data_IF_110458480426
#
_entry.id   IF_110458480426
#
_cell.length_a   1.000
_cell.length_b   1.000
_cell.length_c   1.000
_cell.angle_alpha   90.00
_cell.angle_beta   90.00
_cell.angle_gamma   90.00
#
_symmetry.space_group_name_H-M   'P 1'
#
loop_
_entity.id
_entity.type
_entity.pdbx_description
1 polymer ?
#
# COMPACT_ATOMS: atom_id res chain seq x y z
N UNK A 1 10.30 -34.76 -29.57
CA UNK A 1 11.78 -35.01 -29.00
C UNK A 1 12.14 -33.96 -27.98
N UNK A 2 11.66 -33.91 -27.32
CA UNK A 2 11.35 -34.55 -25.89
C UNK A 2 12.16 -33.59 -24.64
N UNK A 3 11.76 -33.45 -23.39
CA UNK A 3 10.33 -34.20 -22.78
C UNK A 3 9.27 -32.52 -22.04
N UNK A 4 8.38 -32.85 -21.79
CA UNK A 4 7.30 -32.33 -21.03
C UNK A 4 7.55 -32.11 -19.75
N UNK A 5 7.55 -31.37 -18.52
CA UNK A 5 7.53 -31.76 -17.26
C UNK A 5 6.66 -31.01 -17.06
N UNK A 6 5.91 -31.99 -16.83
CA UNK A 6 4.37 -32.18 -16.29
C UNK A 6 4.36 -31.89 -14.84
N UNK A 7 3.73 -31.13 -14.18
CA UNK A 7 3.79 -30.94 -12.81
C UNK A 7 2.25 -31.29 -12.48
N UNK A 8 1.87 -31.89 -11.58
CA UNK A 8 1.29 -32.75 -11.40
C UNK A 8 0.05 -31.74 -10.08
N UNK A 9 -1.21 -31.57 -10.34
CA UNK A 9 -2.33 -30.89 -9.83
C UNK A 9 -2.26 -31.07 -8.05
N UNK A 10 -1.98 -30.24 -7.34
CA UNK A 10 -2.07 -30.09 -6.16
C UNK A 10 -3.81 -29.61 -5.88
N UNK A 11 -4.18 -30.26 -4.66
CA UNK A 11 -5.96 -30.14 -3.93
C UNK A 11 -6.34 -29.08 -4.07
N UNK A 12 -7.27 -28.60 -4.72
CA UNK A 12 -8.35 -27.70 -5.31
C UNK A 12 -9.17 -27.87 -3.90
N UNK A 13 -9.09 -26.27 -3.32
CA UNK A 13 -10.05 -25.54 -2.41
C UNK A 13 -10.84 -24.59 -3.19
N UNK A 14 -11.99 -25.54 -3.31
CA UNK A 14 -13.19 -24.54 -3.99
C UNK A 14 -12.84 -23.73 -5.32
N UNK A 15 -13.77 -23.99 -6.02
CA UNK A 15 -14.30 -22.96 -7.17
C UNK A 15 -14.79 -21.70 -7.23
N UNK A 16 -13.17 -20.92 -6.68
CA UNK A 16 -13.76 -19.55 -8.03
C UNK A 16 -12.53 -19.00 -8.29
N UNK A 17 -12.87 -19.07 -9.95
CA UNK A 17 -11.81 -18.61 -10.23
C UNK A 17 -11.47 -17.38 -9.87
N UNK A 18 -10.68 -17.19 -8.90
CA UNK A 18 -9.84 -16.00 -8.83
C UNK A 18 -8.76 -15.48 -9.96
N UNK A 19 -9.43 -14.75 -10.98
CA UNK A 19 -8.77 -14.28 -12.13
C UNK A 19 -7.41 -13.69 -11.64
N UNK A 20 -6.83 -14.42 -11.98
CA UNK A 20 -5.00 -14.15 -11.74
C UNK A 20 -4.99 -12.27 -11.44
N UNK A 21 -4.80 -12.01 -10.22
CA UNK A 21 -4.50 -10.52 -10.06
C UNK A 21 -2.90 -10.67 -10.40
N UNK A 22 -2.62 -10.16 -11.48
CA UNK A 22 -1.54 -9.83 -11.96
C UNK A 22 -0.28 -9.19 -10.85
N UNK A 23 0.57 -9.91 -10.04
CA UNK A 23 1.36 -9.36 -9.38
C UNK A 23 0.96 -9.49 -7.77
N UNK A 24 -0.05 -10.19 -7.66
CA UNK A 24 -0.17 -10.47 -6.34
C UNK A 24 0.04 -11.27 -5.82
N UNK A 25 0.90 -11.98 -4.66
CA UNK A 25 1.43 -12.99 -3.94
C UNK A 25 1.18 -12.87 -2.65
N UNK A 26 0.58 -14.33 -2.18
CA UNK A 26 0.08 -14.64 -0.91
C UNK A 26 1.15 -15.74 -0.13
N UNK A 27 1.93 -14.87 0.48
CA UNK A 27 2.93 -16.09 1.86
C UNK A 27 2.11 -16.49 3.12
N UNK A 28 1.72 -17.28 2.90
CA UNK A 28 1.36 -18.14 4.74
C UNK A 28 2.78 -18.13 5.04
N UNK A 29 2.71 -18.40 6.40
CA UNK A 29 3.80 -18.64 7.24
C UNK A 29 3.88 -20.44 7.14
N UNK A 30 5.28 -20.74 6.56
CA UNK A 30 5.30 -22.01 6.31
C UNK A 30 5.64 -22.60 7.61
N UNK A 31 5.19 -23.93 8.06
CA UNK A 31 5.54 -24.74 8.61
C UNK A 31 6.01 -25.75 8.29
N UNK A 32 7.24 -26.63 8.49
CA UNK A 32 8.07 -27.57 7.48
C UNK A 32 7.03 -28.86 7.51
N UNK A 33 5.54 -28.92 8.09
CA UNK A 33 5.06 -30.16 7.61
C UNK A 33 3.68 -29.71 6.82
N UNK A 34 4.26 -30.08 5.27
CA UNK A 34 3.22 -30.10 4.44
C UNK A 34 1.96 -30.85 4.78
N UNK A 35 0.80 -30.39 4.81
CA UNK A 35 -0.40 -30.74 5.43
C UNK A 35 -1.15 -30.49 4.47
N UNK A 36 -2.26 -31.21 3.66
CA UNK A 36 -3.24 -30.67 2.80
C UNK A 36 -4.80 -29.47 3.80
N UNK A 37 -4.94 -28.69 3.53
CA UNK A 37 -5.87 -28.45 4.00
C UNK A 37 -7.63 -29.02 3.63
N UNK A 38 -7.97 -29.69 4.12
CA UNK A 38 -9.55 -30.00 4.46
C UNK A 38 -9.94 -29.84 6.09
N UNK A 39 -11.17 -29.24 5.68
CA UNK A 39 -11.82 -28.83 7.20
C UNK A 39 -11.13 -27.96 8.09
N UNK A 40 -11.93 -26.62 8.26
CA UNK A 40 -11.93 -25.48 8.80
C UNK A 40 -11.99 -25.56 10.39
N UNK A 41 -12.18 -26.76 11.43
CA UNK A 41 -12.47 -26.83 12.71
C UNK A 41 -11.37 -27.56 13.20
N UNK A 42 -10.49 -28.39 13.29
CA UNK A 42 -9.64 -28.73 14.37
C UNK A 42 -7.77 -28.23 14.25
N UNK A 43 -7.45 -27.00 13.75
CA UNK A 43 -6.45 -26.87 14.34
C UNK A 43 -6.64 -25.34 14.39
N UNK A 44 -6.48 -24.37 15.73
CA UNK A 44 -6.16 -23.35 16.18
C UNK A 44 -5.61 -22.20 15.42
N UNK A 45 -6.02 -21.93 14.26
CA UNK A 45 -5.35 -21.14 13.24
C UNK A 45 -5.61 -19.83 13.48
N UNK A 46 -6.17 -18.97 14.38
CA UNK A 46 -6.93 -17.64 14.27
C UNK A 46 -6.17 -16.95 13.96
N UNK A 47 -5.86 -16.13 12.53
CA UNK A 47 -5.27 -14.85 12.21
C UNK A 47 -6.03 -13.46 12.55
N UNK A 48 -5.02 -13.12 13.81
CA UNK A 48 -5.34 -11.59 14.15
C UNK A 48 -5.51 -10.71 13.28
N UNK A 49 -4.76 -10.41 12.01
CA UNK A 49 -4.42 -9.90 11.33
C UNK A 49 -4.02 -10.11 9.90
N UNK A 50 -4.09 -9.38 9.05
CA UNK A 50 -2.99 -9.46 7.62
C UNK A 50 -3.08 -8.40 7.28
N UNK A 51 -1.40 -8.57 6.41
CA UNK A 51 -0.30 -7.42 6.57
C UNK A 51 -0.89 -7.27 4.69
N UNK A 52 -0.72 -5.94 3.93
CA UNK A 52 -0.63 -6.02 2.82
C UNK A 52 0.52 -4.65 2.03
N UNK A 53 0.79 -5.18 1.93
CA UNK A 53 2.22 -4.43 1.08
C UNK A 53 1.80 -4.24 0.02
N UNK A 54 2.33 -2.76 -0.09
CA UNK A 54 2.25 -1.78 -1.55
C UNK A 54 3.21 -1.40 -1.89
N UNK A 55 3.98 -2.11 -3.07
CA UNK A 55 5.35 -1.59 -3.31
C UNK A 55 5.59 -0.61 -4.11
N UNK A 56 6.75 0.36 -4.08
CA UNK A 56 6.75 1.33 -5.33
C UNK A 56 7.19 0.95 -6.53
N UNK A 57 7.22 1.67 -7.53
CA UNK A 57 7.46 1.35 -8.81
C UNK A 57 8.65 0.65 -9.53
N UNK A 58 8.46 -0.39 -9.84
CA UNK A 58 9.04 -1.20 -10.84
C UNK A 58 9.73 -2.18 -9.27
N UNK A 59 9.13 -1.62 -8.11
CA UNK A 59 9.46 -2.59 -6.98
C UNK A 59 9.53 -4.25 -7.73
N UNK A 60 10.77 -5.22 -7.13
CA UNK A 60 10.38 -6.21 -7.31
C UNK A 60 9.64 -7.26 -6.09
N UNK A 61 9.43 -8.11 -5.82
CA UNK A 61 9.01 -9.14 -5.10
C UNK A 61 9.90 -9.46 -3.78
N UNK A 62 11.05 -9.40 -4.52
CA UNK A 62 12.61 -9.73 -3.52
C UNK A 62 12.53 -8.61 -2.49
N UNK A 63 12.15 -7.39 -2.98
CA UNK A 63 12.16 -6.17 -2.47
C UNK A 63 11.27 -6.20 -1.07
N UNK A 64 10.02 -6.58 -1.33
CA UNK A 64 9.17 -6.50 -0.46
C UNK A 64 9.00 -7.90 0.79
N UNK A 65 9.90 -8.91 0.17
CA UNK A 65 10.15 -10.04 0.96
C UNK A 65 10.96 -9.56 2.92
N UNK A 66 11.34 -8.85 2.64
CA UNK A 66 12.42 -8.46 3.57
C UNK A 66 11.22 -7.95 4.68
N UNK A 67 10.25 -6.73 4.09
CA UNK A 67 8.79 -6.78 5.31
C UNK A 67 8.25 -7.79 5.46
N UNK A 68 7.80 -8.53 4.85
CA UNK A 68 7.25 -9.49 4.77
C UNK A 68 7.73 -10.64 6.28
N UNK A 69 9.14 -10.84 6.26
CA UNK A 69 9.90 -11.30 7.26
C UNK A 69 9.75 -10.51 8.61
N UNK A 70 9.76 -9.15 8.21
CA UNK A 70 9.83 -8.25 9.58
C UNK A 70 8.24 -8.60 10.05
N UNK A 71 7.26 -9.08 9.62
CA UNK A 71 6.17 -9.26 9.98
C UNK A 71 5.94 -10.61 10.57
N UNK A 72 6.30 -11.49 9.89
CA UNK A 72 6.14 -13.04 10.50
C UNK A 72 7.61 -13.34 11.41
N UNK A 73 8.37 -12.62 11.92
CA UNK A 73 9.54 -12.89 12.39
C UNK A 73 9.20 -12.40 13.42
N UNK A 74 8.78 -10.74 13.91
CA UNK A 74 9.01 -9.97 14.50
C UNK A 74 7.42 -9.91 15.37
N UNK A 75 6.38 -9.84 14.83
CA UNK A 75 5.19 -9.29 14.63
C UNK A 75 3.97 -10.43 14.80
N UNK A 76 4.74 -12.12 14.63
CA UNK A 76 3.92 -13.34 14.71
C UNK A 76 2.56 -12.80 13.68
N UNK A 77 2.60 -12.67 12.53
CA UNK A 77 1.81 -11.95 11.76
C UNK A 77 1.58 -13.26 10.59
N UNK A 78 0.80 -14.51 10.37
CA UNK A 78 0.45 -15.34 9.33
C UNK A 78 0.16 -15.11 8.39
N UNK A 79 -0.38 -13.89 8.07
CA UNK A 79 -0.66 -13.71 6.83
C UNK A 79 0.20 -11.90 5.57
N UNK A 80 0.91 -12.23 5.07
CA UNK A 80 1.56 -11.14 4.47
C UNK A 80 0.98 -11.05 2.92
N UNK A 81 -0.08 -9.81 2.37
CA UNK A 81 -0.20 -10.24 1.10
C UNK A 81 1.19 -8.99 0.09
N UNK A 82 1.46 -9.56 -0.95
CA UNK A 82 2.48 -8.29 -1.29
C UNK A 82 2.08 -7.89 -2.94
N UNK A 83 1.97 -6.78 -3.11
CA UNK A 83 1.46 -6.20 -4.29
C UNK A 83 2.07 -5.22 -5.18
N UNK A 84 2.87 -5.40 -5.90
CA UNK A 84 3.59 -3.56 -6.57
C UNK A 84 2.65 -3.70 -8.14
N UNK A 85 2.36 -2.53 -8.33
CA UNK A 85 1.58 -1.81 -9.28
C UNK A 85 2.42 -1.76 -10.60
N UNK A 86 2.57 -2.72 -11.77
CA UNK A 86 3.29 -2.57 -13.03
C UNK A 86 3.32 -0.85 -13.71
N UNK A 87 4.67 -0.99 -13.64
CA UNK A 87 4.91 0.23 -14.13
C UNK A 87 4.14 0.93 -15.51
N UNK A 88 3.97 0.22 -15.74
CA UNK A 88 3.24 0.46 -17.33
C UNK A 88 1.86 1.07 -16.89
N UNK A 89 1.25 0.56 -16.03
CA UNK A 89 -0.08 0.91 -15.63
C UNK A 89 -0.32 2.10 -15.20
N UNK A 90 0.91 2.79 -14.17
CA UNK A 90 1.26 4.31 -13.30
C UNK A 90 1.33 5.06 -14.68
N UNK A 91 2.62 4.65 -15.68
CA UNK A 91 2.85 5.37 -17.06
C UNK A 91 1.43 5.58 -18.22
N UNK A 92 0.75 4.43 -18.70
CA UNK A 92 -0.38 4.57 -19.42
C UNK A 92 -1.36 5.06 -18.63
N UNK A 93 -1.36 5.72 -17.37
CA UNK A 93 -2.86 6.05 -16.60
C UNK A 93 -3.47 5.19 -16.43
N UNK A 94 -3.50 3.87 -16.64
CA UNK A 94 -4.63 2.24 -16.42
C UNK A 94 -4.68 2.69 -15.15
N UNK A 95 -5.77 3.44 -14.35
CA UNK A 95 -5.89 3.32 -13.10
C UNK A 95 -6.97 2.67 -12.99
N UNK A 96 -7.65 1.99 -14.20
CA UNK A 96 -8.56 1.22 -13.93
C UNK A 96 -7.96 -0.56 -13.13
N UNK A 97 -6.49 -0.66 -13.28
CA UNK A 97 -5.47 -1.86 -13.03
C UNK A 97 -5.44 -1.65 -11.39
N UNK A 98 -5.05 -0.43 -11.18
CA UNK A 98 -5.44 -0.41 -9.53
C UNK A 98 -6.45 0.01 -8.80
N UNK A 99 -7.16 0.32 -9.70
CA UNK A 99 -8.96 0.78 -9.22
C UNK A 99 -9.38 -0.90 -9.05
N UNK A 100 -9.11 -2.03 -9.77
CA UNK A 100 -9.51 -3.38 -9.83
C UNK A 100 -8.50 -4.23 -8.45
N UNK A 101 -7.42 -3.75 -8.23
CA UNK A 101 -6.95 -4.40 -7.59
C UNK A 101 -7.33 -4.15 -5.90
N UNK A 102 -7.31 -2.62 -6.01
CA UNK A 102 -8.17 -2.29 -4.55
C UNK A 102 -9.34 -2.94 -4.48
N UNK A 103 -10.17 -2.80 -5.62
CA UNK A 103 -11.64 -3.59 -5.27
C UNK A 103 -11.55 -5.08 -5.05
N UNK A 104 -10.49 -5.68 -5.69
CA UNK A 104 -10.72 -7.18 -5.43
C UNK A 104 -9.90 -6.93 -4.04
N UNK A 105 -8.87 -7.01 -3.80
CA UNK A 105 -8.18 -6.80 -2.21
C UNK A 105 -9.36 -6.59 -1.30
N UNK A 106 -10.42 -5.31 -0.98
CA UNK A 106 -11.08 -5.01 -0.58
C UNK A 106 -12.44 -6.12 -0.23
N UNK A 107 -12.52 -6.85 -1.47
CA UNK A 107 -13.54 -7.97 -1.63
C UNK A 107 -13.52 -9.08 -1.12
N UNK A 108 -12.11 -9.78 -1.69
CA UNK A 108 -11.42 -11.20 -1.00
C UNK A 108 -11.16 -11.25 0.64
N UNK A 109 -10.49 -10.16 0.61
CA UNK A 109 -9.80 -10.32 2.41
C UNK A 109 -11.28 -10.49 3.45
N UNK A 110 -12.00 -10.21 3.30
CA UNK A 110 -13.28 -10.54 3.92
C UNK A 110 -13.91 -11.59 4.18
N UNK A 111 -13.58 -12.40 2.37
CA UNK A 111 -13.89 -13.77 2.32
C UNK A 111 -13.40 -14.85 3.31
N UNK A 112 -11.93 -14.21 2.97
CA UNK A 112 -10.91 -15.43 3.64
C UNK A 112 -10.39 -15.37 4.79
N UNK A 113 -10.59 -14.19 5.32
CA UNK A 113 -10.57 -13.76 6.60
C UNK A 113 -11.35 -13.35 7.48
N UNK A 114 -12.53 -13.39 7.84
CA UNK A 114 -14.06 -12.30 8.36
C UNK A 114 -13.81 -11.70 9.18
N UNK A 115 -12.33 -12.28 10.24
CA UNK A 115 -12.20 -11.53 11.69
C UNK A 115 -11.16 -11.15 11.81
N UNK A 116 -10.22 -11.10 10.61
CA UNK A 116 -8.71 -10.61 10.74
C UNK A 116 -9.03 -8.83 10.13
N UNK A 117 -8.07 -8.18 11.67
CA UNK A 117 -7.84 -6.62 11.22
C UNK A 117 -7.10 -6.57 9.78
N UNK A 118 -6.98 -5.61 9.25
CA UNK A 118 -6.06 -5.41 8.25
C UNK A 118 -5.34 -4.05 8.32
N UNK A 119 -3.79 -4.30 8.01
CA UNK A 119 -2.83 -3.20 8.52
C UNK A 119 -2.53 -3.02 6.60
N UNK A 120 -2.59 -1.54 6.34
CA UNK A 120 -1.89 -1.24 5.06
C UNK A 120 -1.08 -0.74 5.26
N UNK A 121 0.43 -1.15 4.19
CA UNK A 121 1.78 -0.20 4.27
C UNK A 121 1.95 -0.18 3.12
N UNK A 122 2.40 1.23 2.93
CA UNK A 122 2.26 1.98 1.39
C UNK A 122 3.47 1.98 1.25
N UNK A 123 4.53 1.98 0.30
CA UNK A 123 5.94 2.43 -0.11
C UNK A 123 5.62 3.17 -0.82
N UNK A 124 6.39 4.80 -0.77
CA UNK A 124 6.02 5.41 -1.77
C UNK A 124 5.13 5.49 -2.40
N UNK A 125 4.80 6.82 -3.82
CA UNK A 125 3.62 7.03 -4.15
C UNK A 125 3.40 6.09 -5.21
N UNK A 126 4.16 4.94 -5.31
CA UNK A 126 3.59 3.89 -6.60
C UNK A 126 2.58 3.03 -5.35
N UNK A 127 2.76 2.36 -4.09
CA UNK A 127 1.75 2.28 -3.11
C UNK A 127 0.72 2.83 -2.61
N UNK A 128 1.42 4.28 -2.40
CA UNK A 128 0.28 5.43 -2.08
C UNK A 128 -0.90 5.66 -2.74
N UNK A 129 -0.63 5.30 -4.40
CA UNK A 129 -1.73 5.41 -5.75
C UNK A 129 -2.87 4.60 -5.30
N UNK A 130 -3.02 3.81 -4.53
CA UNK A 130 -3.76 2.41 -4.17
C UNK A 130 -4.60 3.40 -2.95
N UNK A 131 -4.18 3.81 -1.92
CA UNK A 131 -4.67 4.68 -0.86
C UNK A 131 -5.56 6.19 -1.26
N UNK A 132 -4.99 6.63 -1.93
CA UNK A 132 -6.25 7.39 -2.92
C UNK A 132 -7.15 6.77 -3.46
N UNK A 133 -7.52 5.48 -4.48
CA UNK A 133 -8.16 5.26 -4.94
C UNK A 133 -9.11 4.62 -3.61
N UNK A 134 -8.88 3.91 -2.72
CA UNK A 134 -9.52 3.57 -1.32
C UNK A 134 -10.45 4.98 -0.49
N UNK A 135 -9.46 5.59 -0.54
CA UNK A 135 -10.10 7.13 0.00
C UNK A 135 -11.59 7.25 -0.60
N UNK A 136 -11.20 7.12 -2.28
CA UNK A 136 -12.27 7.78 -3.32
C UNK A 136 -13.86 6.47 -3.44
N UNK A 137 -13.68 5.26 -3.00
CA UNK A 137 -14.32 4.05 -2.80
C UNK A 137 -15.15 4.75 -1.88
N UNK A 138 -14.28 4.56 -0.86
CA UNK A 138 -14.89 4.97 0.85
C UNK A 138 -15.60 6.10 0.65
N UNK A 139 -15.41 7.11 -0.06
CA UNK A 139 -16.20 8.55 0.23
C UNK A 139 -17.27 8.79 -0.71
N UNK A 140 -16.86 7.51 -1.91
CA UNK A 140 -18.09 7.11 -2.79
C UNK A 140 -18.95 6.74 -1.67
N UNK A 141 -19.17 5.62 -1.40
CA UNK A 141 -19.94 4.77 -0.80
C UNK A 141 -20.33 5.57 0.81
N UNK A 142 -19.92 6.65 1.11
CA UNK A 142 -20.39 7.70 2.27
C UNK A 142 -21.29 8.61 1.80
N UNK A 143 -20.74 9.18 0.71
CA UNK A 143 -21.67 10.33 -0.08
C UNK A 143 -22.94 9.70 -0.56
N UNK A 144 -22.94 8.29 -1.15
CA UNK A 144 -24.12 7.97 -1.66
C UNK A 144 -25.50 7.17 -0.22
N UNK A 145 -24.35 7.18 0.86
CA UNK A 145 -25.37 7.05 1.91
C UNK A 145 -26.04 8.20 2.65
N UNK A 146 -25.66 9.69 1.88
CA UNK A 146 -26.15 10.82 2.43
C UNK A 146 -27.07 11.03 1.81
N UNK A 147 -27.05 10.30 0.19
CA UNK A 147 -28.12 10.60 -0.68
C UNK A 147 -28.96 9.60 -0.78
N UNK A 148 -30.52 9.44 -0.34
CA UNK A 148 -31.29 8.81 -0.55
C UNK A 148 -31.63 9.57 -2.43
N UNK A 149 -31.13 8.81 -3.04
CA UNK A 149 -31.39 8.81 -4.18
C UNK A 149 -32.19 7.09 -4.85
N UNK A 150 -32.98 6.98 -5.11
CA UNK A 150 -33.64 5.44 -5.92
C UNK A 150 -32.50 4.71 -7.15
N UNK A 151 -31.88 4.31 -7.26
CA UNK A 151 -32.17 2.92 -8.38
C UNK A 151 -31.38 1.44 -7.71
N UNK A 152 -32.34 0.26 -7.95
CA UNK A 152 -32.43 -0.80 -7.34
C UNK A 152 -31.77 -1.99 -7.61
N UNK A 153 -29.94 -1.84 -7.47
CA UNK A 153 -29.15 -2.72 -7.27
C UNK A 153 -28.39 -2.74 -6.14
N UNK A 154 -28.92 -3.20 -5.19
CA UNK A 154 -27.75 -3.56 -4.01
C UNK A 154 -27.51 -5.22 -4.48
N UNK A 155 -26.15 -5.37 -4.65
CA UNK A 155 -25.75 -6.85 -3.80
C UNK A 155 -25.72 -6.90 -2.28
N UNK A 156 -26.52 -8.39 -2.07
CA UNK A 156 -26.64 -8.14 -0.56
C UNK A 156 -26.09 -8.08 0.59
N UNK A 157 -24.75 -8.12 0.14
CA UNK A 157 -23.43 -8.40 1.26
C UNK A 157 -22.58 -7.15 1.71
N UNK A 158 -22.96 -5.99 0.89
CA UNK A 158 -21.71 -4.68 0.91
C UNK A 158 -21.56 -4.07 2.50
N UNK A 159 -22.25 -4.55 3.81
CA UNK A 159 -21.95 -4.08 5.22
C UNK A 159 -20.76 -4.32 5.88
N UNK A 160 -19.90 -5.33 5.07
CA UNK A 160 -18.74 -5.97 5.72
C UNK A 160 -17.21 -5.28 5.56
N UNK A 161 -17.03 -4.63 3.98
CA UNK A 161 -15.55 -5.09 3.64
C UNK A 161 -14.73 -3.71 3.76
N UNK A 162 -15.43 -2.98 5.10
CA UNK A 162 -14.25 -1.52 5.84
C UNK A 162 -13.93 -1.85 6.88
N UNK A 163 -14.90 -2.37 7.80
CA UNK A 163 -14.48 -2.53 9.39
C UNK A 163 -13.26 -3.59 9.83
N UNK A 164 -12.83 -4.04 8.83
CA UNK A 164 -11.55 -4.47 9.06
C UNK A 164 -10.46 -4.22 8.98
N UNK A 165 -10.23 -2.87 8.38
CA UNK A 165 -9.19 -2.31 8.12
C UNK A 165 -8.79 -1.07 9.75
N UNK A 166 -8.01 -1.51 10.03
CA UNK A 166 -7.59 -1.33 11.31
C UNK A 166 -6.26 0.05 11.49
N UNK A 167 -5.74 -0.15 10.46
CA UNK A 167 -4.53 0.56 10.27
C UNK A 167 -3.51 1.27 9.31
N UNK A 168 -2.99 2.31 8.82
CA UNK A 168 -1.65 2.28 7.45
C UNK A 168 -0.53 2.54 8.16
N UNK A 169 0.11 2.15 7.82
CA UNK A 169 1.71 3.16 7.27
C UNK A 169 1.93 2.81 6.25
N UNK A 170 2.68 4.64 6.35
CA UNK A 170 2.99 5.23 4.93
C UNK A 170 4.60 5.59 5.44
N UNK A 171 5.41 4.34 4.23
CA UNK A 171 6.89 4.57 4.16
C UNK A 171 7.66 5.12 3.04
N UNK A 172 8.13 6.66 3.28
CA UNK A 172 8.75 7.72 2.18
C UNK A 172 7.33 8.17 1.31
N UNK A 173 6.22 7.96 1.94
CA UNK A 173 5.18 8.96 1.41
C UNK A 173 4.16 9.44 2.13
N UNK A 174 3.44 10.14 1.47
CA UNK A 174 2.91 10.97 0.63
C UNK A 174 4.34 11.43 -0.13
N UNK A 175 4.05 11.76 -1.02
CA UNK A 175 5.55 12.82 -2.28
C UNK A 175 4.36 13.28 -3.04
N UNK A 176 5.08 14.45 -3.67
CA UNK A 176 4.73 15.10 -4.71
C UNK A 176 5.31 14.28 -6.05
N UNK A 177 4.09 14.68 -7.04
CA UNK A 177 4.12 13.76 -8.08
C UNK A 177 4.55 14.74 -9.48
N UNK A 178 5.53 15.68 -9.01
CA UNK A 178 5.86 16.13 -9.85
C UNK A 178 6.76 15.88 -10.90
N UNK A 179 6.94 16.72 -12.01
CA UNK A 179 7.77 16.50 -13.18
C UNK A 179 9.30 15.93 -12.70
N UNK A 180 9.45 16.99 -11.84
CA UNK A 180 11.40 16.44 -11.58
C UNK A 180 11.46 15.12 -10.72
N UNK A 181 10.12 15.05 -9.65
CA UNK A 181 10.27 14.15 -8.33
C UNK A 181 10.40 12.62 -9.25
N UNK A 182 8.93 12.85 -10.37
CA UNK A 182 8.93 11.87 -11.39
C UNK A 182 9.84 11.61 -12.34
N UNK A 183 10.81 12.34 -12.26
CA UNK A 183 12.34 12.56 -13.30
C UNK A 183 12.88 11.49 -12.64
N UNK A 184 13.61 12.09 -11.47
CA UNK A 184 14.62 11.73 -10.18
C UNK A 184 13.96 10.17 -9.79
N UNK A 185 12.83 9.63 -9.68
CA UNK A 185 12.33 8.60 -8.90
C UNK A 185 13.08 7.85 -10.62
N UNK A 186 12.62 8.03 -11.73
CA UNK A 186 12.71 7.00 -12.83
C UNK A 186 13.89 6.81 -13.54
N UNK A 187 14.48 8.20 -13.31
CA UNK A 187 16.16 7.91 -13.27
C UNK A 187 16.85 7.03 -12.56
N UNK A 188 16.31 7.16 -11.06
CA UNK A 188 17.24 6.48 -10.23
C UNK A 188 17.20 5.14 -10.48
N UNK A 189 16.30 4.45 -11.00
CA UNK A 189 16.29 2.91 -11.64
C UNK A 189 17.08 2.89 -12.72
N UNK A 190 17.72 3.88 -13.29
CA UNK A 190 18.75 3.23 -14.80
C UNK A 190 20.23 3.53 -13.62
N UNK A 191 21.23 2.46 -14.28
CA UNK A 191 22.59 2.22 -13.81
C UNK A 191 23.52 2.56 -14.56
N UNK A 192 23.45 3.55 -15.44
CA UNK A 192 24.28 4.02 -16.81
C UNK A 192 24.11 5.66 -16.34
N UNK A 193 24.98 6.56 -15.94
CA UNK A 193 25.40 7.43 -15.80
C UNK A 193 24.33 8.58 -16.56
N UNK A 194 24.90 8.45 -18.73
CA UNK A 194 24.87 9.49 -19.26
C UNK A 194 22.56 8.73 -19.80
N UNK A 195 22.53 7.46 -19.73
CA UNK A 195 20.91 7.30 -19.76
C UNK A 195 20.25 7.90 -18.52
N UNK A 196 20.75 7.79 -17.40
CA UNK A 196 19.92 9.06 -16.31
C UNK A 196 19.94 9.79 -16.90
N UNK A 197 20.71 11.06 -17.22
CA UNK A 197 21.12 12.62 -17.66
C UNK A 197 19.60 12.76 -18.74
N UNK A 198 19.92 11.67 -20.28
CA UNK A 198 19.28 11.73 -20.74
C UNK A 198 17.19 11.49 -20.64
N UNK A 199 17.75 10.52 -19.59
CA UNK A 199 16.18 10.02 -19.04
C UNK A 199 15.41 11.11 -18.50
N UNK A 200 16.40 11.78 -17.56
CA UNK A 200 15.99 12.94 -16.60
C UNK A 200 15.40 14.01 -17.55
N UNK A 201 16.81 14.87 -19.00
CA UNK A 201 16.00 15.63 -19.21
C UNK A 201 14.92 15.35 -20.18
N UNK A 202 15.12 14.07 -20.90
CA UNK A 202 13.51 13.47 -21.96
C UNK A 202 12.46 13.65 -21.17
N UNK A 203 12.26 13.43 -19.86
CA UNK A 203 11.11 13.11 -19.00
C UNK A 203 10.68 14.65 -18.71
N UNK A 204 11.72 15.14 -18.23
CA UNK A 204 11.40 16.79 -17.66
C UNK A 204 11.05 17.74 -18.53
N UNK A 205 11.60 17.68 -19.76
CA UNK A 205 11.30 18.96 -21.02
C UNK A 205 10.13 17.98 -21.47
N UNK A 206 9.92 16.74 -22.17
CA UNK A 206 8.34 16.21 -22.52
C UNK A 206 7.31 15.86 -22.15
N UNK A 207 7.12 15.96 -20.26
CA UNK A 207 6.32 16.23 -19.78
C UNK A 207 5.99 17.61 -19.33
N UNK A 208 7.24 18.59 -19.73
CA UNK A 208 6.56 20.10 -19.39
C UNK A 208 5.79 20.36 -20.98
N UNK A 209 6.39 19.70 -21.93
CA UNK A 209 5.90 19.99 -23.51
C UNK A 209 4.57 19.47 -23.94
N UNK A 210 4.30 18.23 -23.52
CA UNK A 210 3.25 17.36 -23.36
C UNK A 210 1.92 17.21 -22.54
N UNK A 211 2.39 17.38 -21.08
CA UNK A 211 2.02 17.01 -19.92
C UNK A 211 1.54 17.84 -18.61
N UNK A 212 2.09 19.50 -19.11
CA UNK A 212 2.24 20.10 -17.52
C UNK A 212 0.67 20.84 -17.50
N UNK A 213 -0.37 20.75 -18.22
CA UNK A 213 -1.71 20.53 -17.89
C UNK A 213 -2.18 19.57 -16.88
N UNK A 214 -1.98 18.08 -17.53
CA UNK A 214 -2.81 17.34 -17.24
C UNK A 214 -1.83 16.13 -15.91
N UNK A 215 -0.78 16.33 -16.34
CA UNK A 215 0.43 15.66 -14.90
C UNK A 215 -0.29 16.55 -13.58
N UNK A 216 -0.18 18.26 -13.82
CA UNK A 216 -0.42 18.80 -12.53
C UNK A 216 -1.59 18.95 -12.05
N UNK A 217 -2.40 18.87 -12.57
CA UNK A 217 -4.00 18.67 -12.63
C UNK A 217 -3.88 16.87 -11.68
N UNK A 218 -3.42 16.03 -12.26
CA UNK A 218 -3.30 14.61 -11.63
C UNK A 218 -3.18 14.78 -10.15
N UNK A 219 -2.01 15.41 -10.55
CA UNK A 219 -0.63 15.47 -8.74
C UNK A 219 -1.55 16.39 -8.02
N UNK A 220 -2.00 17.32 -8.29
CA UNK A 220 -2.90 18.53 -7.51
C UNK A 220 -3.80 18.01 -7.13
N UNK A 221 -4.72 17.37 -7.79
CA UNK A 221 -5.74 16.13 -7.24
C UNK A 221 -5.17 14.87 -6.33
N UNK A 222 -4.59 14.63 -6.55
CA UNK A 222 -3.21 13.69 -5.86
C UNK A 222 -3.56 13.80 -4.61
N UNK A 223 -2.34 15.03 -4.29
CA UNK A 223 -2.41 15.75 -2.75
C UNK A 223 -3.59 16.09 -2.35
N UNK A 224 -4.22 16.78 -3.06
CA UNK A 224 -5.44 16.92 -2.55
C UNK A 224 -6.61 16.42 -1.83
N UNK A 225 -6.98 15.24 -2.48
CA UNK A 225 -7.39 13.78 -1.54
C UNK A 225 -6.78 13.06 -0.66
N UNK A 226 -5.63 13.28 -0.39
CA UNK A 226 -4.34 13.07 0.58
C UNK A 226 -4.47 13.75 1.67
N UNK A 227 -4.52 15.02 1.45
CA UNK A 227 -4.79 16.31 2.69
C UNK A 227 -5.71 16.71 3.39
N UNK A 228 -6.74 15.97 2.17
CA UNK A 228 -8.25 15.59 2.61
C UNK A 228 -8.94 14.64 2.70
N UNK A 229 -7.98 13.68 3.27
CA UNK A 229 -8.57 12.66 3.72
C UNK A 229 -8.78 12.37 5.21
N UNK A 230 -10.69 12.00 5.12
CA UNK A 230 -11.16 12.03 5.87
C UNK A 230 -11.73 10.82 6.94
N UNK A 231 -10.78 9.48 6.06
CA UNK A 231 -10.83 8.71 7.29
C UNK A 231 -10.30 8.35 8.67
N UNK A 232 -11.14 8.20 9.32
CA UNK A 232 -10.66 8.01 10.60
C UNK A 232 -9.85 6.82 11.20
N UNK A 233 -8.91 6.43 10.20
CA UNK A 233 -8.19 5.38 10.67
C UNK A 233 -6.86 5.74 11.23
N UNK A 234 -6.21 5.36 11.87
CA UNK A 234 -5.18 5.11 12.61
C UNK A 234 -3.70 5.07 11.37
N UNK A 235 -2.68 6.18 11.00
CA UNK A 235 -1.62 5.98 10.27
C UNK A 235 -0.46 6.29 10.93
N UNK A 236 0.41 5.68 10.96
CA UNK A 236 2.03 5.66 10.64
C UNK A 236 2.88 6.48 9.79
N UNK A 237 3.71 7.16 10.00
CA UNK A 237 4.13 7.93 8.78
C UNK A 237 5.57 7.93 9.10
N UNK A 238 6.34 7.45 8.03
CA UNK A 238 7.78 7.21 8.41
C UNK A 238 8.64 7.75 7.08
N UNK A 239 9.29 8.58 7.30
CA UNK A 239 10.21 9.28 6.61
C UNK A 239 11.56 10.01 6.39
N UNK A 240 12.32 10.36 5.88
CA UNK A 240 13.41 11.05 6.54
C UNK A 240 13.92 12.63 5.59
N UNK A 241 14.68 13.41 6.49
CA UNK A 241 14.85 14.54 5.54
C UNK A 241 15.82 14.86 4.57
N UNK A 242 16.49 13.04 4.57
CA UNK A 242 17.06 13.00 3.35
C UNK A 242 16.79 11.98 2.40
N UNK A 243 15.52 11.99 2.08
CA UNK A 243 14.77 11.41 1.05
C UNK A 243 15.05 12.72 0.04
N UNK A 244 15.44 12.24 -1.19
CA UNK A 244 15.34 12.87 -1.62
C UNK A 244 14.02 13.13 -2.79
N UNK A 245 13.20 11.95 -2.68
CA UNK A 245 12.32 12.00 -3.23
C UNK A 245 10.74 12.50 -2.59
N UNK A 246 11.24 12.20 -1.28
CA UNK A 246 9.54 12.88 -0.70
C UNK A 246 10.18 13.81 0.62
N UNK A 247 9.54 14.82 0.41
CA UNK A 247 9.48 16.47 0.82
C UNK A 247 8.78 15.99 2.03
N UNK A 248 9.79 16.21 3.62
CA UNK A 248 9.45 16.34 4.88
C UNK A 248 8.76 17.14 5.40
N UNK A 249 8.70 18.10 4.87
CA UNK A 249 7.55 19.59 4.89
C UNK A 249 6.33 19.44 4.52
N UNK A 250 6.18 18.38 3.34
CA UNK A 250 5.24 17.82 2.57
C UNK A 250 4.09 16.80 3.51
N UNK A 251 4.96 15.56 3.95
CA UNK A 251 4.59 14.85 5.13
C UNK A 251 4.17 15.50 6.23
N UNK A 252 4.85 16.56 6.74
CA UNK A 252 3.96 17.29 8.13
C UNK A 252 3.24 18.48 8.00
N UNK A 253 2.76 19.03 6.55
CA UNK A 253 1.81 19.36 6.80
C UNK A 253 0.87 17.94 6.45
N UNK A 254 0.77 17.85 5.61
CA UNK A 254 -0.36 16.34 5.68
C UNK A 254 -0.58 15.52 6.96
N UNK A 255 0.21 15.35 7.87
CA UNK A 255 0.21 14.54 9.20
C UNK A 255 -0.89 15.83 10.39
N UNK A 256 -0.50 17.42 10.22
CA UNK A 256 -0.54 18.56 10.88
C UNK A 256 -2.23 18.60 10.60
N UNK A 257 -2.97 18.59 9.14
CA UNK A 257 -3.92 18.49 9.08
C UNK A 257 -4.86 17.57 9.07
N UNK A 258 -4.18 16.38 9.26
CA UNK A 258 -5.02 15.03 9.41
C UNK A 258 -5.18 14.87 11.08
N UNK A 259 -4.25 15.23 12.15
CA UNK A 259 -3.96 15.18 13.65
C UNK A 259 -5.35 15.73 13.86
N UNK A 260 -5.28 17.50 13.16
CA UNK A 260 -6.56 18.58 13.27
C UNK A 260 -7.69 17.77 13.19
N UNK A 261 -7.81 17.38 11.91
CA UNK A 261 -9.08 16.30 11.93
C UNK A 261 -9.42 15.66 12.58
N UNK A 262 -9.09 14.53 13.08
CA UNK A 262 -8.85 13.59 14.24
C UNK A 262 -9.60 14.12 15.42
N UNK A 263 -8.97 15.20 15.92
CA UNK A 263 -9.13 16.34 16.95
C UNK A 263 -10.36 16.90 16.83
N UNK A 264 -10.90 17.54 15.85
CA UNK A 264 -12.11 17.76 15.37
C UNK A 264 -13.63 17.03 15.46
N UNK A 265 -13.10 15.77 15.19
CA UNK A 265 -14.44 14.63 15.41
C UNK A 265 -14.09 14.26 16.84
N UNK A 266 -13.64 15.07 18.02
CA UNK A 266 -13.38 14.63 19.25
C UNK A 266 -12.53 13.33 19.24
N UNK A 267 -11.76 12.78 18.24
CA UNK A 267 -11.09 11.53 19.00
C UNK A 267 -9.19 12.32 19.06
N UNK A 268 -9.03 11.51 20.03
CA UNK A 268 -7.71 11.72 20.78
C UNK A 268 -6.72 10.86 19.03
N UNK A 269 -5.89 12.21 18.69
CA UNK A 269 -5.22 12.04 17.10
C UNK A 269 -4.65 10.77 17.12
N UNK A 270 -4.72 9.98 16.47
CA UNK A 270 -4.12 8.70 16.72
C UNK A 270 -3.46 8.68 15.25
N UNK A 271 -2.60 9.47 14.67
CA UNK A 271 -1.49 9.50 14.13
C UNK A 271 -0.08 9.63 14.47
N UNK A 272 0.56 8.72 14.23
CA UNK A 272 1.97 8.64 15.00
C UNK A 272 2.79 8.97 13.99
N UNK A 273 4.27 9.52 13.78
CA UNK A 273 5.45 10.03 13.21
C UNK A 273 6.49 9.46 13.40
N UNK A 274 7.05 9.42 12.53
CA UNK A 274 8.14 8.67 12.81
C UNK A 274 9.16 9.38 11.42
N UNK A 275 10.81 10.40 12.07
CA UNK A 275 11.29 11.13 11.40
C UNK A 275 12.91 10.76 11.60
N UNK A 276 13.50 10.53 10.81
CA UNK A 276 14.50 10.36 10.60
C UNK A 276 15.66 11.86 10.31
N UNK A 277 15.91 12.11 11.22
CA UNK A 277 16.96 13.74 10.94
C UNK A 277 17.79 13.23 9.95
N UNK A 278 18.56 14.31 9.30
CA UNK A 278 19.93 14.70 8.79
C UNK A 278 20.65 13.39 9.41
N UNK A 279 21.12 13.79 10.74
CA UNK A 279 22.12 13.11 11.29
C UNK A 279 22.30 11.26 11.20
N UNK A 280 20.90 10.87 10.76
CA UNK A 280 20.75 9.41 10.82
C UNK A 280 19.80 9.28 9.06
N UNK A 281 20.83 9.56 7.91
CA UNK A 281 20.48 9.32 6.86
C UNK A 281 19.62 8.08 6.70
N UNK A 282 18.52 8.46 5.64
CA UNK A 282 18.39 6.91 5.39
C UNK A 282 17.44 7.64 3.68
N UNK A 283 17.92 6.77 2.65
CA UNK A 283 17.56 7.06 1.17
C UNK A 283 15.73 6.22 1.22
N UNK A 284 15.51 6.94 0.08
CA UNK A 284 13.73 6.42 -0.46
C UNK A 284 13.39 5.43 0.11
N UNK A 285 12.53 4.80 0.95
CA UNK A 285 11.98 3.17 0.93
C UNK A 285 13.65 2.51 1.80
N UNK A 286 13.95 3.05 1.70
CA UNK A 286 15.12 2.33 2.45
C UNK A 286 15.16 2.44 3.85
N UNK A 287 14.34 2.94 4.97
CA UNK A 287 14.32 3.22 6.42
C UNK A 287 14.79 1.78 7.15
N UNK A 288 13.97 0.96 6.61
CA UNK A 288 14.22 -0.04 7.36
C UNK A 288 15.78 -1.11 7.17
N UNK A 289 16.05 -0.79 6.10
CA UNK A 289 17.69 -1.48 5.72
C UNK A 289 18.59 -0.80 6.46
N UNK A 290 18.04 0.64 6.59
CA UNK A 290 19.34 1.61 7.51
C UNK A 290 19.47 1.73 8.74
N UNK A 291 17.99 1.44 9.29
CA UNK A 291 17.69 1.44 10.84
C UNK A 291 17.01 0.59 11.09
N UNK A 292 17.10 -1.02 10.89
CA UNK A 292 16.26 -2.14 11.50
C UNK A 292 15.78 -1.80 12.73
N UNK A 293 16.24 -2.16 13.79
CA UNK A 293 15.44 -2.16 15.00
C UNK A 293 15.10 -0.70 15.56
N UNK A 294 15.48 0.76 14.96
CA UNK A 294 14.63 1.81 15.09
C UNK A 294 13.19 1.50 14.30
N UNK A 295 13.40 0.81 13.22
CA UNK A 295 12.33 0.55 12.28
C UNK A 295 11.21 -0.43 13.07
N UNK A 296 11.50 -1.34 13.70
CA UNK A 296 10.90 -2.23 14.14
C UNK A 296 10.28 -1.77 15.10
N UNK A 297 11.13 -1.27 16.25
CA UNK A 297 10.69 -0.69 17.65
C UNK A 297 9.11 0.29 17.02
N UNK A 298 9.51 1.03 16.03
CA UNK A 298 8.47 2.09 16.06
C UNK A 298 6.89 1.66 15.27
N UNK A 299 6.99 0.32 14.32
CA UNK A 299 6.47 -0.62 13.59
C UNK A 299 5.64 -1.26 14.73
N UNK A 300 6.34 -2.00 15.91
CA UNK A 300 5.96 -2.55 17.20
C UNK A 300 5.30 -1.67 17.82
N UNK A 301 5.40 -0.52 18.38
CA UNK A 301 4.88 0.08 19.24
C UNK A 301 3.48 1.01 18.64
N UNK A 302 3.46 0.77 17.15
CA UNK A 302 2.13 1.70 16.56
C UNK A 302 0.91 0.26 16.45
N UNK A 303 1.78 -1.27 16.05
CA UNK A 303 0.57 -2.10 16.14
C UNK A 303 0.52 -2.29 17.76
N UNK A 304 1.08 -2.31 18.64
CA UNK A 304 0.40 -2.62 19.99
C UNK A 304 -0.58 -1.27 20.70
N UNK A 305 -0.40 0.03 20.12
CA UNK A 305 -1.17 1.02 19.87
C UNK A 305 -2.18 0.72 19.88
N UNK A 306 -2.67 0.25 18.35
CA UNK A 306 -3.45 -0.42 17.23
C UNK A 306 -4.22 -1.74 17.80
N UNK A 307 -3.78 -2.45 18.72
CA UNK A 307 -4.17 -3.96 19.13
C UNK A 307 -4.32 -5.08 18.12
N UNK A 308 -3.22 -4.42 17.27
CA UNK A 308 -2.63 -5.82 16.11
C UNK A 308 -1.23 -6.74 16.64
N UNK A 309 -1.62 -6.35 17.71
CA UNK A 309 -0.26 -7.70 18.28
C UNK A 309 -1.04 -8.41 19.81
#
# INVERSE_FOLDING_TARGET
MDEDAVFEDGPSIGRFRVTKLKGLNICPAIDENGASASSEEENGYKVKFVVLLFGWLTCQDKHLRKYAALYHEHFACKVVLRYTVPAGNVLRRKQSEVVRTAEDIMSLIPLFFPRAKVLVHYFSNGGCFVHRRLLLLLNGHYRQRSRRFCCDRRPPNEEHSFSQLAATIFDSCPAAADAQTGAKALSAALRAPFARLATYITIRFGLEVYGLAQCWRYERKYLEHIENDHLLIPSLYIYSDDDTITDAALVERIVTKRKAYFTSQGIVADVMVRTWKVSEPSSHVCHYAHHPDAYRAEVGKFLQAHGLL
#
